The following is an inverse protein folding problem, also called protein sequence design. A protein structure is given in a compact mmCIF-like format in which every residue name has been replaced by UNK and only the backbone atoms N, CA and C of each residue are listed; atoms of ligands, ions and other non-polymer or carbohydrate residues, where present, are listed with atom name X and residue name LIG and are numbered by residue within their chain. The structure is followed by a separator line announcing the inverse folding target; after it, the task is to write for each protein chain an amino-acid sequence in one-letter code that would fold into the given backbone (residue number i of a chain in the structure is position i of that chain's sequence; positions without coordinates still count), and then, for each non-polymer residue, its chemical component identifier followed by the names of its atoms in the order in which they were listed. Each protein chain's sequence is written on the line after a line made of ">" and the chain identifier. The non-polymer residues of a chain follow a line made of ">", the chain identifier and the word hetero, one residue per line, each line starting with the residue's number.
data_IF_497980259790
#
_entry.id   IF_497980259790
#
_cell.length_a   1.000
_cell.length_b   1.000
_cell.length_c   1.000
_cell.angle_alpha   90.00
_cell.angle_beta   90.00
_cell.angle_gamma   90.00
#
_symmetry.space_group_name_H-M   'P 1'
#
loop_
_entity.id
_entity.type
_entity.pdbx_description
1 polymer ?
#
# COMPACT_ATOMS: atom_id res chain seq x y z
N UNK A 1 -32.34 -6.16 35.67
CA UNK A 1 -32.34 -5.20 34.56
C UNK A 1 -31.29 -5.51 34.06
N UNK A 2 -31.16 -6.53 33.01
CA UNK A 2 -29.72 -6.81 31.96
C UNK A 2 -30.12 -5.91 30.42
N UNK A 3 -29.24 -4.95 30.52
CA UNK A 3 -29.40 -4.10 29.05
C UNK A 3 -28.74 -5.03 28.39
N UNK A 4 -29.21 -5.67 27.15
CA UNK A 4 -29.09 -6.34 26.61
C UNK A 4 -28.37 -5.73 25.19
N UNK A 5 -27.00 -5.38 25.22
CA UNK A 5 -26.27 -4.84 24.36
C UNK A 5 -26.83 -5.40 22.79
N UNK A 6 -27.56 -4.71 21.85
CA UNK A 6 -28.06 -4.76 20.78
C UNK A 6 -26.72 -4.82 19.90
N UNK A 7 -26.90 -6.69 19.12
CA UNK A 7 -25.65 -6.98 18.33
C UNK A 7 -25.84 -5.68 17.20
N UNK A 8 -24.75 -5.18 16.81
CA UNK A 8 -24.23 -4.15 15.45
C UNK A 8 -25.04 -5.31 14.20
N UNK A 9 -26.38 -4.02 14.04
CA UNK A 9 -26.65 -4.97 12.67
C UNK A 9 -25.70 -4.33 11.87
N UNK A 10 -25.26 -5.64 11.45
CA UNK A 10 -24.37 -6.32 9.94
C UNK A 10 -25.48 -5.80 8.91
N UNK A 11 -25.44 -5.13 8.05
CA UNK A 11 -26.25 -4.50 7.28
C UNK A 11 -26.47 -5.79 5.87
N UNK A 12 -27.63 -5.89 6.02
CA UNK A 12 -27.87 -7.01 5.17
C UNK A 12 -26.76 -7.28 3.72
N UNK A 13 -26.03 -8.50 3.86
CA UNK A 13 -25.20 -8.84 2.74
C UNK A 13 -25.92 -8.67 1.53
N UNK A 14 -25.06 -7.45 0.44
CA UNK A 14 -25.65 -7.07 -0.55
C UNK A 14 -24.70 -7.70 -1.87
N UNK A 15 -24.33 -8.50 -2.80
CA UNK A 15 -23.33 -9.61 -3.13
C UNK A 15 -23.06 -8.53 -4.55
N UNK A 16 -24.23 -7.91 -4.52
CA UNK A 16 -24.15 -6.74 -5.92
C UNK A 16 -22.77 -5.71 -5.64
N UNK A 17 -23.22 -5.25 -4.25
CA UNK A 17 -22.30 -4.21 -3.88
C UNK A 17 -21.38 -4.80 -3.21
N UNK A 18 -21.04 -5.97 -3.20
CA UNK A 18 -19.66 -6.39 -2.63
C UNK A 18 -19.05 -6.72 -3.97
N UNK A 19 -19.72 -7.35 -5.34
CA UNK A 19 -19.08 -7.56 -6.53
C UNK A 19 -18.45 -6.25 -7.07
N UNK A 20 -19.34 -4.83 -6.95
CA UNK A 20 -18.61 -3.84 -7.03
C UNK A 20 -17.28 -3.11 -6.38
N UNK A 21 -17.86 -3.72 -4.89
CA UNK A 21 -16.32 -2.96 -4.13
C UNK A 21 -15.17 -3.72 -4.62
N UNK A 22 -15.47 -4.91 -4.27
CA UNK A 22 -14.26 -6.05 -5.09
C UNK A 22 -13.60 -5.40 -6.32
N UNK A 23 -14.17 -5.08 -7.51
CA UNK A 23 -13.92 -4.72 -8.73
C UNK A 23 -12.84 -3.71 -8.44
N UNK A 24 -13.25 -1.73 -8.15
CA UNK A 24 -12.64 -1.32 -7.40
C UNK A 24 -11.32 -1.71 -6.72
N UNK A 25 -11.56 -2.03 -5.46
CA UNK A 25 -10.66 -2.83 -4.83
C UNK A 25 -9.56 -3.29 -5.45
N UNK A 26 -9.93 -4.06 -6.14
CA UNK A 26 -8.71 -4.97 -7.25
C UNK A 26 -7.89 -4.35 -8.62
N UNK A 27 -8.40 -3.07 -8.58
CA UNK A 27 -7.96 -2.22 -9.49
C UNK A 27 -6.84 -1.56 -8.61
N UNK A 28 -7.10 -0.58 -7.37
CA UNK A 28 -7.03 -0.13 -6.35
C UNK A 28 -5.53 -0.86 -5.68
N UNK A 29 -5.95 -2.26 -5.52
CA UNK A 29 -4.97 -3.04 -5.42
C UNK A 29 -3.76 -3.25 -6.40
N UNK A 30 -4.49 -3.60 -7.68
CA UNK A 30 -3.22 -3.60 -9.06
C UNK A 30 -2.48 -2.35 -9.08
N UNK A 31 -2.80 -0.73 -8.65
CA UNK A 31 -2.46 -0.15 -8.77
C UNK A 31 -1.15 0.36 -7.76
N UNK A 32 -1.76 0.00 -6.55
CA UNK A 32 -0.61 -0.01 -5.04
C UNK A 32 0.01 -0.59 -5.21
N UNK A 33 -0.39 -1.79 -5.43
CA UNK A 33 0.99 -3.19 -5.52
C UNK A 33 2.00 -2.66 -6.67
N UNK A 34 1.81 -2.31 -7.69
CA UNK A 34 2.64 -1.59 -8.58
C UNK A 34 3.61 -0.84 -7.96
N UNK A 35 3.02 0.17 -7.42
CA UNK A 35 3.71 1.38 -6.41
C UNK A 35 4.43 0.76 -5.72
N UNK A 36 4.32 -0.11 -5.12
CA UNK A 36 4.89 -0.77 -4.19
C UNK A 36 6.53 -1.60 -4.45
N UNK A 37 5.90 -2.06 -5.99
CA UNK A 37 7.28 -2.62 -6.20
C UNK A 37 8.16 -2.15 -7.18
N UNK A 38 7.82 -0.66 -7.55
CA UNK A 38 8.72 0.40 -8.12
C UNK A 38 9.15 0.90 -6.73
N UNK A 39 8.55 0.94 -5.90
CA UNK A 39 9.31 1.40 -4.73
C UNK A 39 10.44 0.67 -3.81
N UNK A 40 9.91 -0.77 -4.28
CA UNK A 40 10.81 -1.75 -3.35
C UNK A 40 12.41 -1.73 -4.39
N UNK A 41 11.91 -1.77 -5.90
CA UNK A 41 12.89 -2.38 -7.29
C UNK A 41 13.80 -1.00 -7.42
N UNK A 42 13.26 0.28 -6.73
CA UNK A 42 14.32 1.19 -7.08
C UNK A 42 15.12 1.98 -5.80
N UNK A 43 14.41 1.79 -4.68
CA UNK A 43 14.80 1.66 -3.24
C UNK A 43 15.91 0.72 -3.31
N UNK A 44 16.57 -0.13 -3.61
CA UNK A 44 17.72 -1.07 -3.39
C UNK A 44 18.95 -0.44 -4.38
N UNK A 45 18.64 0.18 -5.71
CA UNK A 45 19.51 0.47 -7.05
C UNK A 45 19.89 1.71 -6.26
N UNK A 46 18.65 2.83 -5.75
CA UNK A 46 18.96 4.11 -5.34
C UNK A 46 19.75 4.48 -3.97
N UNK A 47 19.67 3.23 -3.07
CA UNK A 47 20.18 3.20 -1.80
C UNK A 47 21.84 2.45 -2.22
N UNK A 48 21.67 1.64 -2.79
CA UNK A 48 23.34 1.37 -3.15
C UNK A 48 24.09 2.79 -3.79
N UNK A 49 23.40 3.51 -4.57
CA UNK A 49 24.34 4.79 -5.28
C UNK A 49 24.34 6.04 -4.34
N UNK A 50 23.45 6.04 -3.22
CA UNK A 50 23.38 7.50 -2.14
C UNK A 50 23.72 7.02 -0.77
N UNK A 51 23.74 5.71 -0.67
CA UNK A 51 24.58 5.30 0.50
C UNK A 51 25.51 5.50 0.97
N UNK A 52 26.49 6.23 2.28
CA UNK A 52 27.63 6.60 2.14
C UNK A 52 28.52 5.27 2.67
N UNK A 53 27.83 4.20 3.17
CA UNK A 53 28.70 3.00 3.11
C UNK A 53 27.56 1.68 2.13
N UNK A 54 28.33 1.02 1.46
CA UNK A 54 27.68 0.10 1.03
C UNK A 54 27.24 -0.83 2.03
N UNK A 55 27.80 -1.01 2.84
CA UNK A 55 27.01 -1.94 4.25
C UNK A 55 25.24 -1.25 4.27
N UNK A 56 25.43 -0.17 3.83
CA UNK A 56 23.88 0.69 4.31
C UNK A 56 22.98 0.65 2.99
N UNK A 57 23.15 0.07 2.04
CA UNK A 57 22.38 -0.10 1.02
C UNK A 57 21.24 -0.13 0.80
N UNK A 58 20.86 -1.43 1.74
CA UNK A 58 19.37 -2.11 1.54
C UNK A 58 18.72 -1.66 2.97
N UNK A 59 19.68 -0.31 3.59
CA UNK A 59 18.41 -0.37 5.00
C UNK A 59 17.05 0.68 4.04
N UNK A 60 17.02 1.38 2.87
CA UNK A 60 15.68 1.85 2.41
C UNK A 60 14.75 0.60 2.39
N UNK A 61 15.06 -0.61 1.97
CA UNK A 61 13.85 -1.45 2.25
C UNK A 61 13.66 -1.63 3.83
N UNK A 62 14.35 -2.28 4.32
CA UNK A 62 14.15 -2.18 6.08
C UNK A 62 13.08 -1.28 6.50
N UNK A 63 14.16 0.07 6.42
CA UNK A 63 12.72 1.51 6.55
C UNK A 63 11.83 0.88 6.10
N UNK A 64 11.17 0.40 4.87
CA UNK A 64 9.83 0.58 4.13
C UNK A 64 8.95 -0.78 4.70
N UNK A 65 9.86 -1.90 5.45
CA UNK A 65 9.08 -3.37 6.12
C UNK A 65 9.12 -2.67 7.51
N UNK A 66 9.78 -1.63 7.78
CA UNK A 66 9.50 -1.47 9.12
C UNK A 66 8.34 -0.38 9.58
N UNK A 67 8.10 0.33 8.47
CA UNK A 67 7.24 1.09 8.33
C UNK A 67 5.72 0.28 8.21
N UNK A 68 5.88 -0.72 7.27
CA UNK A 68 4.90 -1.41 7.21
C UNK A 68 4.27 -2.48 8.33
N UNK A 69 5.33 -2.79 9.25
CA UNK A 69 5.16 -3.29 10.55
C UNK A 69 4.47 -2.66 11.60
N UNK A 70 5.22 -1.13 11.33
CA UNK A 70 4.64 -0.09 12.39
C UNK A 70 3.10 0.75 12.22
N UNK A 71 2.81 0.36 11.10
CA UNK A 71 1.79 0.97 9.88
C UNK A 71 0.58 -0.18 10.36
N UNK A 72 0.62 -1.11 10.91
CA UNK A 72 -0.41 -2.57 10.52
C UNK A 72 -1.43 -1.97 12.01
N UNK A 73 -1.29 -2.05 13.31
CA UNK A 73 -1.29 -1.65 14.87
C UNK A 73 -2.37 -0.11 14.12
N UNK A 74 -1.61 1.32 14.06
CA UNK A 74 -2.41 2.80 14.20
C UNK A 74 -3.70 2.09 12.95
N UNK A 75 -3.25 1.96 11.91
CA UNK A 75 -3.91 1.28 10.96
C UNK A 75 -5.33 1.02 11.22
N UNK A 76 -5.10 -0.23 11.86
CA UNK A 76 -6.32 -1.20 12.29
C UNK A 76 -6.82 -0.74 13.21
N UNK A 77 -6.74 0.09 14.65
CA UNK A 77 -6.95 1.03 15.78
C UNK A 77 -7.99 2.15 14.86
N UNK A 78 -7.36 2.57 13.68
CA UNK A 78 -7.86 3.85 13.44
C UNK A 78 -9.06 3.18 12.11
N UNK A 79 -8.78 2.06 11.37
CA UNK A 79 -10.16 1.71 10.95
C UNK A 79 -11.33 1.11 12.26
N UNK A 80 -11.06 1.22 13.13
CA UNK A 80 -12.37 0.64 13.86
C UNK A 80 -12.88 2.03 14.82
N UNK A 81 -11.84 2.88 15.41
CA UNK A 81 -12.96 4.74 15.56
C UNK A 81 -13.07 5.36 14.40
N UNK A 82 -12.72 5.27 13.58
CA UNK A 82 -13.17 6.07 12.26
C UNK A 82 -13.68 5.15 11.05
N UNK A 83 -14.00 4.17 11.10
CA UNK A 83 -14.52 3.35 9.81
C UNK A 83 -12.94 3.17 8.63
N UNK A 84 -13.01 1.52 7.94
CA UNK A 84 -12.26 1.85 7.03
C UNK A 84 -11.69 2.43 5.87
N UNK A 85 -12.93 3.46 5.26
CA UNK A 85 -12.99 4.12 4.34
C UNK A 85 -11.41 5.67 4.77
N UNK A 86 -12.14 5.92 5.97
CA UNK A 86 -10.99 6.90 6.72
C UNK A 86 -9.78 6.65 6.70
N UNK A 87 -9.37 5.43 7.06
CA UNK A 87 -7.94 4.57 7.96
C UNK A 87 -7.20 4.36 6.18
N UNK A 88 -7.85 3.59 4.98
CA UNK A 88 -7.61 3.48 3.74
C UNK A 88 -7.17 5.43 3.01
N UNK A 89 -8.07 6.28 3.79
CA UNK A 89 -7.64 7.68 2.85
C UNK A 89 -5.88 7.78 3.42
N UNK A 90 -6.44 7.94 4.56
CA UNK A 90 -4.91 8.30 5.82
C UNK A 90 -3.91 7.47 4.92
N UNK A 91 -3.57 6.25 4.85
CA UNK A 91 -2.95 5.20 3.93
C UNK A 91 -2.07 5.67 2.54
N UNK A 92 -3.03 6.41 1.85
CA UNK A 92 -3.21 6.78 0.36
C UNK A 92 -2.63 8.07 0.49
N UNK A 93 -2.61 8.76 1.67
CA UNK A 93 -2.07 10.09 2.20
C UNK A 93 -0.73 9.86 2.19
N UNK A 94 -0.86 8.73 2.65
CA UNK A 94 1.18 8.54 3.24
C UNK A 94 2.11 8.01 1.68
N UNK A 95 0.98 7.58 1.23
CA UNK A 95 1.66 7.03 -0.22
C UNK A 95 1.80 7.97 -0.97
N UNK A 96 1.16 9.34 -1.24
CA UNK A 96 1.52 10.59 -1.58
C UNK A 96 3.24 11.27 -1.45
N UNK A 97 2.73 11.03 0.56
CA UNK A 97 3.98 11.76 0.99
C UNK A 97 5.74 11.09 0.64
N UNK A 98 5.17 9.94 0.84
CA UNK A 98 6.36 8.89 0.43
C UNK A 98 7.11 9.33 -0.63
N UNK A 99 6.03 9.14 -1.83
CA UNK A 99 6.71 9.76 -3.46
C UNK A 99 7.06 10.96 -3.14
N UNK A 100 6.34 12.02 -2.70
CA UNK A 100 7.37 13.20 -2.34
C UNK A 100 8.44 13.37 -1.77
N UNK A 101 8.46 13.16 -0.97
CA UNK A 101 10.47 12.77 -0.39
C UNK A 101 11.08 11.76 -0.68
N UNK A 102 10.54 10.91 -1.63
CA UNK A 102 11.28 9.60 -2.02
C UNK A 102 12.05 10.62 -3.35
N UNK A 103 11.01 11.65 -3.86
CA UNK A 103 11.71 12.04 -5.17
C UNK A 103 12.16 13.67 -4.46
N UNK A 104 12.38 13.93 -3.72
CA UNK A 104 13.35 15.22 -3.04
C UNK A 104 14.74 14.30 -2.75
N UNK A 105 14.32 13.26 -1.87
CA UNK A 105 15.39 12.92 -1.38
C UNK A 105 16.39 12.75 -2.52
N UNK A 106 15.80 11.74 -3.85
CA UNK A 106 17.18 11.68 -5.02
C UNK A 106 17.48 12.65 -5.32
N UNK A 107 16.23 13.23 -5.51
CA UNK A 107 16.71 15.18 -6.04
C UNK A 107 17.97 15.56 -5.89
N UNK A 108 18.04 16.05 -4.29
CA UNK A 108 18.92 16.11 -3.44
C UNK A 108 20.16 15.24 -2.76
N UNK A 109 20.45 13.74 -3.63
CA UNK A 109 21.07 13.28 -3.18
C UNK A 109 21.00 12.59 -1.72
N UNK A 110 20.18 12.77 -1.28
CA UNK A 110 20.02 12.90 0.49
C UNK A 110 19.55 11.30 1.01
N UNK A 111 20.28 10.59 0.89
CA UNK A 111 20.45 9.52 1.57
C UNK A 111 19.22 9.29 3.05
N UNK A 112 19.35 9.84 4.14
CA UNK A 112 18.06 10.14 5.51
C UNK A 112 16.61 10.30 4.88
N UNK A 113 16.98 11.14 4.06
CA UNK A 113 15.29 10.98 3.80
C UNK A 113 15.18 10.59 2.59
N UNK A 114 15.66 9.61 1.79
CA UNK A 114 15.47 8.69 1.17
C UNK A 114 14.46 7.71 2.22
N UNK A 115 15.09 6.81 3.60
CA UNK A 115 14.90 6.20 4.49
C UNK A 115 13.98 6.98 4.81
N UNK A 116 13.29 8.01 5.45
CA UNK A 116 11.92 9.11 5.73
C UNK A 116 11.12 8.38 4.46
N UNK A 117 11.49 8.75 3.51
CA UNK A 117 10.06 8.58 2.15
C UNK A 117 9.73 6.75 2.30
N UNK A 118 11.00 5.91 2.66
CA UNK A 118 10.43 4.48 2.59
C UNK A 118 9.71 4.05 3.35
N UNK A 119 10.11 5.16 4.49
CA UNK A 119 9.28 4.52 6.07
C UNK A 119 7.44 5.15 5.64
N UNK A 120 7.20 6.09 5.03
CA UNK A 120 6.10 6.64 4.35
C UNK A 120 5.53 5.67 3.49
N UNK A 121 6.55 5.18 2.73
CA UNK A 121 5.56 3.92 1.44
C UNK A 121 5.41 2.71 2.31
N UNK A 122 6.50 2.19 3.22
CA UNK A 122 5.83 1.31 4.34
C UNK A 122 4.21 1.30 5.08
N UNK A 123 3.93 2.59 5.65
CA UNK A 123 2.86 2.75 6.01
C UNK A 123 1.69 2.91 5.29
N UNK A 124 1.99 3.07 3.59
CA UNK A 124 1.23 3.29 2.91
C UNK A 124 0.37 1.73 2.54
N UNK A 125 2.29 0.40 2.12
CA UNK A 125 2.12 -0.44 2.38
C UNK A 125 0.86 -1.72 3.20
N UNK A 126 0.95 -1.06 4.52
CA UNK A 126 0.29 -1.93 5.62
C UNK A 126 -1.00 -1.16 5.45
N UNK A 127 -1.31 -0.05 4.79
CA UNK A 127 -3.19 0.16 4.24
C UNK A 127 -3.62 -0.31 2.97
N UNK A 128 -2.68 -0.71 1.84
CA UNK A 128 -3.46 -1.48 0.97
C UNK A 128 -3.49 -3.15 1.22
N UNK A 129 -2.61 -3.62 2.03
CA UNK A 129 -2.77 -5.22 2.25
C UNK A 129 -4.47 -4.87 3.33
N UNK A 130 -4.53 -4.06 3.83
CA UNK A 130 -6.29 -4.15 4.08
C UNK A 130 -7.32 -4.42 2.96
N UNK A 131 -6.87 -3.87 1.78
CA UNK A 131 -8.15 -3.85 0.57
C UNK A 131 -8.78 -5.06 0.84
N UNK A 132 -8.37 -6.19 0.82
CA UNK A 132 -8.80 -7.77 0.68
C UNK A 132 -9.66 -8.19 1.46
N UNK A 133 -9.74 -7.22 3.34
CA UNK A 133 -10.57 -7.80 4.25
C UNK A 133 -11.64 -6.43 4.05
N UNK A 134 -11.70 -5.41 3.64
CA UNK A 134 -12.62 -3.96 3.05
C UNK A 134 -13.63 -4.71 1.98
N UNK A 135 -13.03 -5.44 0.89
CA UNK A 135 -13.58 -6.09 0.08
C UNK A 135 -14.26 -7.37 0.61
N UNK A 136 -14.12 -7.72 1.94
CA UNK A 136 -15.01 -8.84 2.59
C UNK A 136 -16.22 -8.75 3.48
N UNK A 137 -15.94 -7.61 4.24
CA UNK A 137 -16.84 -7.11 5.20
C UNK A 137 -18.16 -6.92 4.55
N UNK A 138 -18.09 -6.55 3.20
CA UNK A 138 -19.68 -6.16 2.34
C UNK A 138 -20.46 -7.86 1.96
N UNK A 139 -19.39 -8.84 1.60
CA UNK A 139 -19.97 -9.87 0.86
C UNK A 139 -20.54 -10.53 1.94
N UNK A 140 -21.40 -11.61 1.50
CA UNK A 140 -22.06 -12.53 2.44
C UNK A 140 -20.87 -13.75 2.56
N UNK A 141 -21.42 -14.63 3.70
CA UNK A 141 -20.07 -15.75 4.46
C UNK A 141 -20.13 -16.53 2.61
N UNK A 142 -20.67 -16.93 2.15
CA UNK A 142 -20.56 -17.87 1.26
C UNK A 142 -19.72 -16.91 -0.26
N UNK A 143 -20.17 -15.73 -0.33
CA UNK A 143 -19.57 -14.82 -1.30
C UNK A 143 -17.94 -14.14 -0.87
N UNK A 144 -17.32 -14.46 0.08
CA UNK A 144 -16.60 -14.03 0.94
C UNK A 144 -15.35 -14.13 0.24
N UNK A 145 -14.64 -15.20 -0.08
CA UNK A 145 -13.37 -15.95 -0.66
C UNK A 145 -13.51 -15.55 -1.95
N UNK A 146 -14.43 -15.30 -2.94
CA UNK A 146 -14.57 -15.43 -4.17
C UNK A 146 -14.09 -13.87 -4.31
N UNK A 147 -14.86 -12.89 -3.54
CA UNK A 147 -14.13 -11.02 -3.61
C UNK A 147 -12.37 -11.36 -3.00
N UNK A 148 -12.07 -11.52 -1.97
CA UNK A 148 -10.77 -11.81 -1.70
C UNK A 148 -9.90 -12.37 -2.51
N UNK A 149 -10.29 -13.09 -3.86
CA UNK A 149 -9.78 -13.82 -4.71
C UNK A 149 -9.43 -12.73 -5.80
N UNK A 150 -10.67 -11.84 -5.91
CA UNK A 150 -10.74 -10.78 -7.49
C UNK A 150 -9.55 -9.77 -6.63
N UNK A 151 -9.66 -9.34 -5.68
CA UNK A 151 -8.98 -8.34 -4.89
C UNK A 151 -7.29 -9.03 -5.13
N UNK A 152 -6.88 -10.24 -4.39
CA UNK A 152 -5.90 -11.19 -4.94
C UNK A 152 -5.18 -10.73 -5.90
N UNK A 153 -5.78 -11.36 -7.20
CA UNK A 153 -5.76 -10.82 -8.46
C UNK A 153 -5.21 -9.94 -9.13
N UNK A 154 -5.98 -8.93 -8.64
CA UNK A 154 -5.41 -7.66 -9.03
C UNK A 154 -4.30 -7.49 -8.67
N UNK A 155 -3.18 -7.75 -7.14
CA UNK A 155 -2.25 -8.12 -7.17
C UNK A 155 -1.16 -8.70 -7.67
N UNK A 156 -1.76 -9.62 -8.45
CA UNK A 156 -1.07 -10.41 -9.25
C UNK A 156 -0.66 -9.30 -10.81
N UNK A 157 -1.52 -8.51 -11.32
CA UNK A 157 -1.45 -7.96 -12.10
C UNK A 157 -0.28 -6.33 -12.24
N UNK A 158 -0.31 -5.91 -10.58
CA UNK A 158 0.69 -5.20 -9.95
C UNK A 158 2.24 -6.17 -10.20
N UNK A 159 2.71 -7.57 -10.14
CA UNK A 159 3.51 -7.59 -9.98
C UNK A 159 4.40 -8.06 -11.46
N UNK A 160 3.34 -8.12 -12.61
CA UNK A 160 3.71 -7.76 -13.68
C UNK A 160 3.73 -6.27 -14.44
N UNK A 161 2.73 -5.38 -13.92
CA UNK A 161 2.91 -3.90 -14.33
C UNK A 161 4.15 -2.79 -13.95
N UNK A 162 4.17 -3.44 -12.35
CA UNK A 162 4.94 -2.40 -11.99
C UNK A 162 6.54 -2.92 -12.37
N UNK A 163 7.29 -4.28 -12.87
CA UNK A 163 8.51 -3.71 -13.23
C UNK A 163 8.71 -3.64 -14.66
N UNK A 164 7.24 -3.50 -15.14
CA UNK A 164 7.46 -2.84 -16.85
C UNK A 164 7.20 -1.16 -16.57
N UNK A 165 6.60 -1.10 -15.75
CA UNK A 165 6.77 0.77 -15.55
C UNK A 165 8.13 1.15 -15.39
N UNK A 166 8.63 0.13 -14.68
CA UNK A 166 10.35 1.21 -14.00
C UNK A 166 11.02 0.97 -15.47
N UNK A 167 11.33 -0.48 -16.22
CA UNK A 167 11.72 -0.66 -17.56
C UNK A 167 11.80 0.32 -18.37
N UNK A 168 10.26 0.68 -18.64
CA UNK A 168 10.01 1.53 -19.85
C UNK A 168 9.94 2.93 -19.45
N UNK A 169 10.26 3.76 -18.30
CA UNK A 169 10.63 5.04 -17.59
C UNK A 169 12.12 5.75 -17.45
N UNK A 170 13.48 4.30 -16.88
CA UNK A 170 14.14 4.61 -17.09
C UNK A 170 15.12 5.07 -17.69
N UNK A 171 14.68 5.31 -19.08
CA UNK A 171 15.20 5.96 -20.32
C UNK A 171 14.47 6.97 -20.72
N UNK A 172 13.09 7.40 -19.82
CA UNK A 172 12.46 8.47 -20.22
C UNK A 172 13.85 9.98 -19.57
N UNK A 173 14.05 9.66 -18.57
CA UNK A 173 15.14 10.68 -18.02
C UNK A 173 16.26 10.76 -18.49
N UNK A 174 17.19 9.90 -19.06
CA UNK A 174 17.96 9.20 -19.80
C UNK A 174 19.31 10.69 -20.89
N UNK A 175 18.27 11.33 -21.44
CA UNK A 175 18.67 12.27 -22.11
C UNK A 175 19.54 13.46 -21.48
N UNK A 176 18.99 13.65 -20.48
CA UNK A 176 19.35 14.73 -19.70
C UNK A 176 19.98 14.68 -18.07
N UNK A 177 20.43 13.68 -17.63
CA UNK A 177 21.53 13.37 -16.67
C UNK A 177 22.51 12.90 -17.26
#
# INVERSE_FOLDING_TARGET
>A
MSAIAEPFQHAKPDDNLARRNAMVLAVAQALAGGNNTVIVSTASIVGAVLAPDKGLATLPITAMVFGMWFGTLPLGVLARHFGRRFALQCGSAFGILSGLISCVAVMNGHFWLLLVGTFCGGLYAAAHQSYRFAAADTASDAYRPKVVSWVLAGGIFAAVIGPQLVIYTKDLLSPHL
#
